data_IF_761412427069
#
_entry.id   IF_761412427069
#
_cell.length_a   1.000
_cell.length_b   1.000
_cell.length_c   1.000
_cell.angle_alpha   90.00
_cell.angle_beta   90.00
_cell.angle_gamma   90.00
#
_symmetry.space_group_name_H-M   'P 1'
#
loop_
_entity.id
_entity.type
_entity.pdbx_description
1 polymer ?
#
# COMPACT_ATOMS: atom_id res chain seq x y z
N UNK A 1 -1.71 -10.03 -23.93
CA UNK A 1 -0.86 -8.76 -23.79
C UNK A 1 -0.55 -8.01 -22.42
N UNK A 2 -0.55 -8.87 -21.51
CA UNK A 2 -0.52 -7.91 -20.16
C UNK A 2 0.60 -6.86 -20.18
N UNK A 3 1.54 -6.69 -20.54
CA UNK A 3 3.05 -5.79 -20.65
C UNK A 3 2.14 -4.39 -21.63
N UNK A 4 1.58 -4.86 -22.79
CA UNK A 4 1.18 -3.11 -23.03
C UNK A 4 0.32 -2.63 -22.43
N UNK A 5 -0.31 -2.69 -21.86
CA UNK A 5 -1.85 -2.53 -20.25
C UNK A 5 -0.75 -1.50 -19.49
N UNK A 6 0.31 -2.52 -18.50
CA UNK A 6 0.88 -1.97 -17.54
C UNK A 6 2.32 -1.21 -18.26
N UNK A 7 2.51 -0.92 -19.42
CA UNK A 7 3.64 0.01 -19.82
C UNK A 7 2.14 1.14 -20.29
N UNK A 8 1.00 1.18 -20.75
CA UNK A 8 0.53 2.31 -20.99
C UNK A 8 0.25 2.89 -20.30
N UNK A 9 -0.04 2.40 -18.58
CA UNK A 9 -0.88 2.95 -17.28
C UNK A 9 0.50 3.58 -16.56
N UNK A 10 1.83 3.10 -16.31
CA UNK A 10 3.01 4.04 -16.65
C UNK A 10 3.54 5.01 -17.17
N UNK A 11 3.23 5.12 -17.87
CA UNK A 11 3.05 6.07 -19.12
C UNK A 11 2.16 7.58 -18.63
N UNK A 12 0.82 6.67 -18.13
CA UNK A 12 -0.30 8.02 -17.61
C UNK A 12 -0.13 8.48 -16.27
N UNK A 13 0.46 7.53 -15.86
CA UNK A 13 0.59 8.17 -14.37
C UNK A 13 1.76 8.95 -14.00
N UNK A 14 2.75 8.98 -15.02
CA UNK A 14 4.04 9.67 -15.18
C UNK A 14 3.60 10.98 -15.69
N UNK A 15 2.83 11.12 -16.39
CA UNK A 15 1.93 12.65 -17.34
C UNK A 15 0.81 12.81 -15.88
N UNK A 16 0.20 12.30 -15.67
CA UNK A 16 -1.12 12.71 -14.74
C UNK A 16 -1.90 10.97 -14.12
N UNK A 17 -1.34 11.14 -12.36
CA UNK A 17 -2.14 10.33 -11.78
C UNK A 17 -2.93 10.10 -11.78
N UNK A 18 -3.93 11.57 -11.70
CA UNK A 18 -5.09 11.06 -11.47
C UNK A 18 -6.20 10.93 -12.44
N UNK A 19 -5.69 11.12 -13.77
CA UNK A 19 -6.02 10.50 -15.24
C UNK A 19 -5.81 9.12 -15.46
N UNK A 20 -4.89 8.57 -14.38
CA UNK A 20 -4.51 7.06 -14.61
C UNK A 20 -5.27 6.54 -13.64
N UNK A 21 -5.43 7.24 -12.49
CA UNK A 21 -6.46 6.64 -11.59
C UNK A 21 -8.07 6.57 -12.44
N UNK A 22 -8.21 7.63 -13.13
CA UNK A 22 -9.81 7.69 -13.81
C UNK A 22 -10.25 6.82 -14.35
N UNK A 23 -8.95 6.43 -15.22
CA UNK A 23 -8.84 5.48 -16.79
C UNK A 23 -9.22 3.88 -15.59
N UNK A 24 -8.49 3.54 -14.97
CA UNK A 24 -8.44 2.23 -14.19
C UNK A 24 -9.73 1.90 -13.44
N UNK A 25 -10.51 3.19 -12.58
CA UNK A 25 -11.84 3.12 -12.35
C UNK A 25 -12.76 3.06 -13.23
N UNK A 26 -12.36 3.57 -15.00
CA UNK A 26 -13.59 3.27 -16.10
C UNK A 26 -13.17 2.04 -16.42
N UNK A 27 -12.73 0.95 -16.10
CA UNK A 27 -12.76 -0.55 -16.40
C UNK A 27 -13.53 -1.39 -15.34
N UNK A 28 -14.27 -2.32 -15.93
CA UNK A 28 -15.34 -2.81 -15.12
C UNK A 28 -14.49 -4.01 -14.25
N UNK A 29 -13.82 -4.07 -13.08
CA UNK A 29 -13.43 -5.51 -12.29
C UNK A 29 -13.52 -6.65 -12.78
N UNK A 30 -14.99 -6.89 -13.13
CA UNK A 30 -15.52 -8.16 -13.43
C UNK A 30 -15.57 -8.38 -14.76
N UNK A 31 -15.58 -7.44 -15.94
CA UNK A 31 -16.22 -8.12 -17.21
C UNK A 31 -14.65 -7.27 -18.38
N UNK A 32 -13.79 -6.82 -18.00
CA UNK A 32 -12.71 -5.75 -18.55
C UNK A 32 -11.60 -7.28 -18.83
N UNK A 33 -11.23 -7.33 -19.35
CA UNK A 33 -10.07 -8.20 -19.97
C UNK A 33 -8.70 -7.61 -19.71
N UNK A 34 -8.60 -6.09 -19.55
CA UNK A 34 -7.60 -5.30 -19.59
C UNK A 34 -7.37 -4.96 -17.88
N UNK A 35 -8.13 -5.14 -16.90
CA UNK A 35 -8.17 -4.83 -15.73
C UNK A 35 -7.63 -6.35 -15.00
N UNK A 36 -6.74 -5.99 -14.13
CA UNK A 36 -6.24 -6.68 -12.96
C UNK A 36 -5.84 -6.15 -11.76
N UNK A 37 -5.59 -6.22 -10.41
CA UNK A 37 -5.55 -5.75 -9.28
C UNK A 37 -4.35 -5.05 -9.35
N UNK A 38 -2.78 -5.57 -9.79
CA UNK A 38 -1.84 -5.32 -10.44
C UNK A 38 -1.47 -4.01 -10.69
N UNK A 39 -2.82 -3.66 -11.46
CA UNK A 39 -2.56 -2.34 -12.30
C UNK A 39 -2.63 -0.86 -11.17
N UNK A 40 -3.51 -1.15 -9.95
CA UNK A 40 -3.37 -0.70 -8.92
C UNK A 40 -1.97 -0.27 -8.34
N UNK A 41 -1.68 -1.51 -7.52
CA UNK A 41 0.07 -1.68 -7.50
C UNK A 41 0.67 -0.63 -8.56
N UNK A 42 0.73 -0.89 -9.39
CA UNK A 42 1.58 0.33 -10.41
C UNK A 42 1.21 1.61 -10.29
N UNK A 43 -0.03 1.71 -10.16
CA UNK A 43 -0.17 3.17 -10.02
C UNK A 43 -0.15 3.84 -8.59
N UNK A 44 -0.18 3.33 -7.82
CA UNK A 44 0.31 3.68 -6.48
C UNK A 44 1.81 4.29 -6.07
N UNK A 45 2.59 2.74 -6.93
CA UNK A 45 4.19 2.83 -6.78
C UNK A 45 4.60 3.83 -7.90
N UNK A 46 4.19 4.49 -8.97
CA UNK A 46 4.63 5.50 -9.85
C UNK A 46 4.06 7.00 -8.89
N UNK A 47 2.77 6.50 -8.71
CA UNK A 47 1.76 8.04 -7.90
C UNK A 47 2.94 8.63 -6.66
N UNK A 48 3.11 7.28 -5.79
CA UNK A 48 3.47 7.75 -4.50
C UNK A 48 5.46 7.81 -5.02
N UNK A 49 6.22 7.50 -5.56
CA UNK A 49 7.41 8.41 -6.13
C UNK A 49 7.30 9.97 -6.41
N UNK A 50 6.21 10.44 -7.09
CA UNK A 50 6.09 11.80 -7.53
C UNK A 50 5.33 12.85 -6.48
N UNK A 51 4.41 12.06 -5.34
CA UNK A 51 3.58 12.55 -4.50
C UNK A 51 2.97 11.56 -4.14
N UNK A 52 3.30 11.43 -2.78
CA UNK A 52 3.24 10.79 -1.51
C UNK A 52 1.94 11.66 -1.17
N UNK A 53 1.68 12.57 -1.14
CA UNK A 53 0.34 12.92 -0.53
C UNK A 53 -0.47 12.97 -1.16
N UNK A 54 -0.72 12.96 -2.48
CA UNK A 54 -1.57 13.29 -3.46
C UNK A 54 -2.29 12.07 -3.22
N UNK A 55 -1.48 10.57 -3.59
CA UNK A 55 -1.39 9.02 -3.83
C UNK A 55 -2.42 8.64 -2.41
N UNK A 56 -1.63 9.19 -1.02
CA UNK A 56 -2.51 8.92 0.24
C UNK A 56 -3.95 9.70 0.06
N UNK A 57 -3.96 10.79 -0.23
CA UNK A 57 -5.48 11.44 -0.50
C UNK A 57 -6.33 10.71 -1.24
N UNK A 58 -5.85 10.21 -2.75
CA UNK A 58 -6.46 8.73 -3.68
C UNK A 58 -7.09 8.06 -2.91
N UNK A 59 -6.10 7.11 -2.05
CA UNK A 59 -5.62 6.11 -1.24
C UNK A 59 -7.27 6.43 -0.16
N UNK A 60 -7.48 7.97 0.14
CA UNK A 60 -8.31 7.88 1.39
C UNK A 60 -9.79 8.03 0.64
N UNK A 61 -10.16 8.47 -0.77
CA UNK A 61 -11.12 8.00 -1.19
C UNK A 61 -11.75 6.65 -2.09
N UNK A 62 -10.56 6.17 -2.35
CA UNK A 62 -10.86 4.41 -3.11
C UNK A 62 -11.87 3.93 -1.88
N UNK A 63 -12.67 2.89 -2.52
CA UNK A 63 -13.68 2.06 -2.01
C UNK A 63 -12.52 0.70 -1.10
N UNK A 64 -13.08 0.53 0.19
CA UNK A 64 -12.59 -0.48 0.19
C UNK A 64 -12.40 -2.28 -1.02
N UNK A 65 -11.89 -2.84 -0.30
CA UNK A 65 -11.38 -3.68 -1.35
C UNK A 65 -10.57 -4.76 -2.05
N UNK A 66 -9.86 -5.61 -3.16
CA UNK A 66 -8.68 -5.81 -3.65
C UNK A 66 -8.29 -4.88 -4.40
N UNK A 67 -8.71 -4.17 -4.95
CA UNK A 67 -8.09 -2.99 -5.84
C UNK A 67 -7.40 -1.77 -4.94
N UNK A 68 -8.22 -1.38 -3.53
CA UNK A 68 -7.40 -0.44 -2.82
C UNK A 68 -6.55 -1.27 -1.95
N UNK A 69 -6.69 -2.59 -1.48
CA UNK A 69 -5.26 -3.40 -0.98
C UNK A 69 -4.30 -3.32 -1.85
N UNK A 70 -4.41 -3.66 -3.34
CA UNK A 70 -3.25 -3.97 -3.78
C UNK A 70 -2.39 -2.28 -4.37
N UNK A 71 -3.29 -1.02 -4.14
CA UNK A 71 -2.89 -0.01 -4.04
C UNK A 71 -2.42 0.75 -3.25
N UNK A 72 -2.90 0.29 -1.64
CA UNK A 72 -2.01 0.08 -0.34
C UNK A 72 -0.85 -0.17 -0.46
N UNK A 73 -0.52 -1.97 -1.15
CA UNK A 73 0.71 -2.45 -1.48
C UNK A 73 1.56 -1.86 -2.23
N UNK A 74 1.33 -1.00 -3.44
CA UNK A 74 1.73 -0.06 -3.96
C UNK A 74 2.84 1.26 -3.88
N UNK A 75 1.73 2.03 -2.72
CA UNK A 75 1.79 3.02 -1.95
C UNK A 75 3.82 2.64 -0.83
N UNK A 76 3.06 1.09 -0.16
CA UNK A 76 3.92 0.74 0.64
C UNK A 76 4.92 0.90 0.05
N UNK A 77 5.32 -0.13 -0.87
CA UNK A 77 6.81 -0.75 -1.40
C UNK A 77 7.45 0.37 -2.04
N UNK A 78 7.37 1.70 -2.37
CA UNK A 78 7.54 3.05 -2.39
C UNK A 78 8.41 3.75 -1.40
N UNK A 79 7.25 4.00 -0.07
CA UNK A 79 7.59 5.03 0.49
C UNK A 79 7.58 4.31 2.38
N UNK A 80 8.03 2.36 2.09
CA UNK A 80 8.50 2.14 3.34
C UNK A 80 9.54 2.66 3.87
N UNK A 81 10.77 3.62 2.84
CA UNK A 81 12.26 3.59 3.60
C UNK A 81 12.02 5.35 3.92
N UNK A 82 10.55 6.09 3.65
CA UNK A 82 11.04 7.49 3.76
C UNK A 82 9.11 8.21 4.67
N UNK A 83 8.59 7.08 4.40
CA UNK A 83 6.98 7.73 5.30
C UNK A 83 6.71 6.29 5.79
N UNK A 84 7.20 5.08 6.89
CA UNK A 84 7.18 4.11 7.43
C UNK A 84 5.94 4.44 8.81
N UNK A 85 5.54 5.69 8.88
CA UNK A 85 4.31 5.75 9.87
C UNK A 85 2.90 5.74 9.20
N UNK A 86 2.97 6.47 7.89
CA UNK A 86 2.05 6.64 6.58
C UNK A 86 2.02 5.08 5.97
N UNK A 87 2.81 4.27 5.84
CA UNK A 87 3.21 3.08 4.97
C UNK A 87 2.11 2.19 6.52
N UNK A 88 2.79 1.94 7.96
CA UNK A 88 1.43 1.63 8.74
C UNK A 88 0.20 1.39 8.61
N UNK A 89 0.08 3.19 8.49
CA UNK A 89 -1.41 3.70 9.33
C UNK A 89 -2.25 3.12 7.28
N UNK A 90 -1.66 2.79 6.15
CA UNK A 90 -2.41 2.37 5.37
C UNK A 90 -2.59 0.84 5.02
N UNK A 91 -1.24 0.51 5.91
CA UNK A 91 -1.47 -1.35 5.56
C UNK A 91 -1.84 -1.87 6.77
N UNK A 92 -2.37 -1.11 7.80
CA UNK A 92 -3.01 -1.62 8.88
C UNK A 92 -4.32 -1.60 8.54
N UNK A 93 -5.15 -1.22 7.25
CA UNK A 93 -6.58 -1.08 6.67
C UNK A 93 -7.00 -1.69 5.69
N UNK A 94 -6.27 -2.68 5.39
CA UNK A 94 -5.78 -3.59 4.14
C UNK A 94 -6.94 -4.90 4.59
N UNK A 95 -7.78 -5.07 3.58
CA UNK A 95 -8.90 -6.04 4.01
C UNK A 95 -8.19 -7.29 4.27
N UNK A 96 -7.42 -7.71 3.28
CA UNK A 96 -6.98 -9.51 3.23
C UNK A 96 -5.65 -9.46 4.21
N UNK A 97 -6.47 -10.57 5.81
CA UNK A 97 -5.60 -10.60 6.49
C UNK A 97 -3.75 -10.67 6.70
N UNK A 98 -3.47 -11.98 5.64
CA UNK A 98 -2.57 -12.47 5.23
C UNK A 98 -1.90 -11.18 4.89
N UNK A 99 -2.34 -10.40 3.85
CA UNK A 99 -1.45 -9.33 2.94
C UNK A 99 -1.30 -7.57 4.11
N UNK A 100 -2.13 -7.75 5.15
CA UNK A 100 -2.28 -7.05 6.14
C UNK A 100 -0.92 -7.53 6.86
N UNK A 101 -1.11 -8.76 7.59
CA UNK A 101 0.21 -9.11 8.70
C UNK A 101 1.57 -9.23 8.45
N UNK A 102 1.66 -9.83 6.58
CA UNK A 102 2.94 -9.85 6.18
C UNK A 102 3.67 -8.03 6.07
N UNK A 103 2.64 -7.19 5.64
CA UNK A 103 3.25 -6.07 5.07
C UNK A 103 3.13 -5.07 6.50
N UNK A 104 2.90 -5.36 7.56
CA UNK A 104 3.02 -4.53 8.47
C UNK A 104 3.95 -5.68 9.53
N UNK A 105 4.29 -6.51 9.17
CA UNK A 105 5.47 -7.44 9.62
C UNK A 105 6.94 -6.38 8.89
N UNK A 106 7.00 -6.08 7.57
CA UNK A 106 7.83 -5.76 6.92
C UNK A 106 7.65 -4.24 7.45
N UNK A 107 7.01 -3.75 7.53
CA UNK A 107 6.52 -2.14 7.66
C UNK A 107 7.68 -1.80 9.03
N UNK A 108 7.36 -2.81 10.33
CA UNK A 108 7.58 -2.33 11.44
C UNK A 108 9.35 -3.17 11.63
N UNK A 109 9.58 -4.26 10.97
CA UNK A 109 11.14 -4.74 10.51
C UNK A 109 11.64 -3.12 10.05
N UNK A 110 11.23 -3.15 9.11
CA UNK A 110 12.23 -1.43 8.45
C UNK A 110 12.34 -0.57 8.99
N UNK A 111 10.98 -0.23 10.04
CA UNK A 111 11.44 1.31 10.46
C UNK A 111 12.23 0.93 11.81
N UNK A 112 12.14 -0.57 12.37
CA UNK A 112 12.58 -0.27 13.62
C UNK A 112 13.90 -0.51 13.63
N UNK A 113 14.95 -0.43 12.10
CA UNK A 113 16.00 -0.76 11.69
C UNK A 113 16.66 0.99 12.39
N UNK A 114 15.81 1.91 11.83
CA UNK A 114 16.10 3.45 12.07
C UNK A 114 15.58 3.48 13.52
N UNK A 115 14.59 2.95 13.98
CA UNK A 115 13.88 4.29 14.77
C UNK A 115 13.07 3.18 15.83
N UNK A 116 13.24 2.32 16.74
CA UNK A 116 12.82 1.13 16.97
C UNK A 116 11.90 1.66 18.32
N UNK A 117 12.07 2.25 18.94
CA UNK A 117 11.07 2.59 19.98
C UNK A 117 9.71 3.45 19.26
N UNK A 118 9.85 4.52 18.12
CA UNK A 118 8.72 4.71 17.67
C UNK A 118 8.03 3.86 17.11
N UNK A 119 8.44 2.67 16.16
CA UNK A 119 7.97 1.25 15.73
C UNK A 119 7.10 0.90 16.94
N UNK A 120 7.91 0.60 18.06
CA UNK A 120 7.04 -0.24 18.94
C UNK A 120 6.34 1.17 19.97
N UNK A 121 5.95 2.19 19.71
CA UNK A 121 5.03 3.10 20.27
C UNK A 121 3.88 2.82 19.49
N UNK A 122 3.72 2.81 18.22
CA UNK A 122 3.11 2.96 17.21
C UNK A 122 2.42 1.40 17.03
N UNK A 123 3.09 -0.15 17.15
CA UNK A 123 2.38 -0.75 17.49
C UNK A 123 1.93 -1.37 18.95
N UNK A 124 1.85 -0.41 19.97
CA UNK A 124 1.35 -0.56 21.24
C UNK A 124 0.12 0.31 21.16
N UNK A 125 -0.03 1.84 20.32
CA UNK A 125 -0.77 2.34 19.96
C UNK A 125 -2.08 1.83 18.49
N UNK A 126 -1.85 1.26 17.80
CA UNK A 126 -2.25 0.92 16.80
C UNK A 126 -3.73 0.04 16.83
N UNK A 127 -3.99 0.00 17.91
CA UNK A 127 -5.41 -0.73 18.18
C UNK A 127 -5.59 -2.05 17.25
N UNK A 128 -4.52 -3.00 17.08
CA UNK A 128 -4.43 -4.30 16.26
C UNK A 128 -5.61 -4.91 17.01
N UNK A 129 -5.95 -6.28 16.46
CA UNK A 129 -6.25 -7.43 17.15
C UNK A 129 -5.38 -8.03 17.68
N UNK A 130 -5.70 -8.52 18.88
CA UNK A 130 -4.59 -9.02 19.97
C UNK A 130 -3.72 -10.34 19.27
N UNK A 131 -3.81 -10.90 19.05
CA UNK A 131 -3.13 -12.02 17.71
C UNK A 131 -2.01 -11.55 16.38
N UNK A 132 -2.06 -10.84 16.44
CA UNK A 132 -1.45 -10.08 15.10
C UNK A 132 -0.43 -8.94 16.29
N UNK A 133 -1.10 -8.61 17.08
CA UNK A 133 -0.29 -7.33 18.21
C UNK A 133 1.06 -8.35 18.71
N UNK A 134 0.28 -9.58 19.01
CA UNK A 134 1.77 -10.76 19.63
C UNK A 134 2.41 -10.88 18.91
N UNK A 135 1.80 -11.47 17.52
CA UNK A 135 3.06 -11.76 16.42
C UNK A 135 4.09 -10.61 16.25
N UNK A 136 3.23 -9.21 15.97
CA UNK A 136 4.39 -8.46 15.40
C UNK A 136 5.66 -7.82 16.35
N UNK A 137 5.11 -8.08 17.87
CA UNK A 137 5.92 -7.74 18.97
C UNK A 137 6.98 -8.77 19.15
N UNK A 138 6.85 -9.87 19.04
CA UNK A 138 7.62 -11.27 18.86
C UNK A 138 8.70 -10.72 17.51
N UNK A 139 8.24 -10.08 16.61
CA UNK A 139 8.84 -10.41 15.30
C UNK A 139 10.00 -8.81 15.79
N UNK A 140 9.66 -7.79 16.12
CA UNK A 140 10.76 -6.79 16.45
C UNK A 140 11.23 -7.24 17.77
N UNK A 141 10.96 -8.15 18.82
CA UNK A 141 12.03 -8.32 19.77
C UNK A 141 13.25 -9.54 19.11
N UNK A 142 12.97 -9.91 18.16
CA UNK A 142 14.40 -10.79 17.57
C UNK A 142 15.53 -9.87 17.72
N UNK A 143 16.59 -10.12 17.82
CA UNK A 143 17.87 -9.49 17.51
C UNK A 143 18.54 -9.20 16.30
#
# INVERSE_FOLDING_TARGET
>A
MPGAVHNYLQSLVRQDPAMAADWLDSLDPATDKLYGDELNTTLLEEWSRSDSVAASAWLGRADPGPARDAAIVGFATTMIDYEPVAVAEWTRVIEDPQTRSNWLTHTLQTWARSEPEQAMEWLHSAGLDPSLHEQLARELAKP
#
